data_IF_889060406747
#
_entry.id   IF_889060406747
#
_cell.length_a   1.000
_cell.length_b   1.000
_cell.length_c   1.000
_cell.angle_alpha   90.00
_cell.angle_beta   90.00
_cell.angle_gamma   90.00
#
_symmetry.space_group_name_H-M   'P 1'
#
loop_
_entity.id
_entity.type
_entity.pdbx_description
1 polymer ?
#
# COMPACT_ATOMS: atom_id res chain seq x y z
N UNK A 1 -4.27 13.09 1.07
CA UNK A 1 -5.16 11.36 1.30
C UNK A 1 -6.63 11.64 0.28
N UNK A 2 -7.21 12.43 0.47
CA UNK A 2 -8.73 12.32 -0.71
C UNK A 2 -8.31 12.87 -1.96
N UNK A 3 -7.42 13.85 -2.02
CA UNK A 3 -7.14 14.31 -3.29
C UNK A 3 -5.89 13.16 -4.15
N UNK A 4 -5.18 12.31 -3.73
CA UNK A 4 -4.72 11.31 -4.35
C UNK A 4 -5.42 9.91 -4.80
N UNK A 5 -7.09 10.24 -3.75
CA UNK A 5 -7.50 8.78 -4.17
C UNK A 5 -8.16 9.14 -5.53
N UNK A 6 -8.87 10.62 -5.29
CA UNK A 6 -9.43 11.11 -6.75
C UNK A 6 -8.94 10.95 -7.84
N UNK A 7 -7.27 11.71 -7.10
CA UNK A 7 -6.62 11.34 -8.75
C UNK A 7 -6.69 10.21 -9.36
N UNK A 8 -6.06 8.77 -8.43
CA UNK A 8 -6.22 7.68 -8.66
C UNK A 8 -7.47 6.90 -9.52
N UNK A 9 -8.76 7.35 -8.67
CA UNK A 9 -9.83 7.26 -9.57
C UNK A 9 -10.01 7.45 -10.70
N UNK A 10 -9.58 8.82 -11.28
CA UNK A 10 -9.78 9.22 -12.46
C UNK A 10 -8.84 8.71 -13.19
N UNK A 11 -7.56 8.69 -12.86
CA UNK A 11 -6.53 8.25 -13.56
C UNK A 11 -6.67 6.12 -14.38
N UNK A 12 -7.25 6.05 -13.43
CA UNK A 12 -7.71 4.60 -14.06
C UNK A 12 -8.78 4.36 -14.71
N UNK A 13 -9.93 5.38 -14.78
CA UNK A 13 -10.91 5.42 -15.62
C UNK A 13 -10.07 5.84 -16.58
N UNK A 14 -9.76 6.77 -16.95
CA UNK A 14 -9.04 7.33 -18.10
C UNK A 14 -8.35 6.39 -18.89
N UNK A 15 -7.77 5.91 -18.13
CA UNK A 15 -6.23 4.82 -18.87
C UNK A 15 -6.70 3.54 -18.82
N UNK A 16 -6.92 2.81 -17.91
CA UNK A 16 -7.01 1.46 -18.15
C UNK A 16 -8.72 1.22 -18.18
N UNK A 17 -9.42 2.49 -18.28
CA UNK A 17 -10.79 1.77 -18.88
C UNK A 17 -11.85 0.89 -17.23
N UNK A 18 -11.33 0.97 -16.31
CA UNK A 18 -11.45 0.74 -15.39
C UNK A 18 -11.95 1.54 -14.22
N UNK A 19 -13.74 0.69 -13.55
CA UNK A 19 -14.15 1.22 -12.10
C UNK A 19 -13.85 0.48 -11.15
N UNK A 20 -13.73 1.11 -10.12
CA UNK A 20 -13.32 0.44 -8.55
C UNK A 20 -14.99 0.22 -8.10
N UNK A 21 -14.92 -0.95 -8.19
CA UNK A 21 -16.18 -1.40 -6.74
C UNK A 21 -16.13 -0.79 -5.01
N UNK A 22 -17.46 -0.83 -5.02
CA UNK A 22 -17.50 -0.31 -3.18
C UNK A 22 -16.63 -1.31 -2.22
N UNK A 23 -16.20 -2.95 -2.83
CA UNK A 23 -15.56 -3.04 -1.71
C UNK A 23 -13.79 -2.94 -1.85
N UNK A 24 -13.44 -3.06 -2.86
CA UNK A 24 -11.97 -2.52 -2.46
C UNK A 24 -11.71 -0.92 -2.57
N UNK A 25 -12.37 -0.20 -2.74
CA UNK A 25 -12.67 1.02 -2.26
C UNK A 25 -12.63 0.63 -0.89
N UNK A 26 -13.63 0.11 -0.28
CA UNK A 26 -13.63 0.15 1.08
C UNK A 26 -12.38 -0.53 2.34
N UNK A 27 -11.94 -1.41 1.40
CA UNK A 27 -10.95 -2.01 2.12
C UNK A 27 -9.95 -1.42 1.75
N UNK A 28 -9.46 -0.43 1.01
CA UNK A 28 -8.13 0.16 1.00
C UNK A 28 -8.31 1.58 1.99
N UNK A 29 -9.72 2.16 2.33
CA UNK A 29 -9.82 3.00 3.48
C UNK A 29 -9.53 2.28 4.57
N UNK A 30 -10.08 0.91 4.65
CA UNK A 30 -9.77 0.49 5.87
C UNK A 30 -8.33 -0.02 6.00
N UNK A 31 -7.51 -0.75 5.23
CA UNK A 31 -6.29 -1.19 5.17
C UNK A 31 -5.49 0.79 5.46
N UNK A 32 -5.85 1.67 4.77
CA UNK A 32 -5.15 3.05 4.86
C UNK A 32 -5.16 3.90 6.69
N UNK A 33 -6.65 3.28 7.04
CA UNK A 33 -6.94 3.92 8.51
C UNK A 33 -5.98 2.66 9.90
N UNK A 34 -5.46 2.31 9.41
CA UNK A 34 -4.65 1.05 10.19
C UNK A 34 -3.06 0.97 10.04
N UNK A 35 -2.84 1.74 9.22
CA UNK A 35 -1.71 2.09 8.96
C UNK A 35 -0.67 2.72 9.81
N UNK A 36 0.38 2.08 10.85
CA UNK A 36 0.98 3.12 11.30
C UNK A 36 1.51 4.49 11.33
N UNK A 37 1.21 5.58 12.04
CA UNK A 37 1.17 6.95 11.67
C UNK A 37 2.72 7.17 10.70
N UNK A 38 3.29 6.38 11.10
CA UNK A 38 5.03 7.15 10.59
C UNK A 38 5.50 6.13 9.15
N UNK A 39 4.56 5.46 8.75
CA UNK A 39 4.41 5.41 7.27
C UNK A 39 3.61 6.25 6.45
N UNK A 40 4.56 6.61 5.52
CA UNK A 40 4.21 7.71 4.65
C UNK A 40 2.73 7.32 3.64
N UNK A 41 1.79 8.08 2.98
CA UNK A 41 0.82 7.44 2.57
C UNK A 41 1.36 7.23 1.37
N UNK A 42 0.59 5.80 0.49
CA UNK A 42 1.40 4.88 -1.10
C UNK A 42 0.96 6.11 -1.92
N UNK A 43 1.41 6.19 -3.12
CA UNK A 43 0.89 5.98 -4.45
C UNK A 43 -0.27 5.34 -4.43
N UNK A 44 -1.46 6.00 -5.00
CA UNK A 44 -2.58 5.03 -5.14
C UNK A 44 -3.09 4.73 -6.74
N UNK A 45 -3.45 3.23 -7.24
CA UNK A 45 -3.36 2.96 -8.20
C UNK A 45 -4.21 1.96 -8.58
N UNK A 46 -5.30 2.29 -9.76
CA UNK A 46 -6.14 1.37 -10.35
C UNK A 46 -5.52 0.61 -10.67
N UNK A 47 -5.56 -0.81 -10.64
CA UNK A 47 -5.14 -1.88 -11.46
C UNK A 47 -6.34 -2.25 -12.43
N UNK A 48 -6.28 -3.53 -12.91
CA UNK A 48 -7.05 -4.20 -13.87
C UNK A 48 -7.75 -5.09 -12.99
N UNK A 49 -8.98 -5.81 -13.28
CA UNK A 49 -9.74 -6.54 -12.74
C UNK A 49 -10.23 -6.02 -11.55
N UNK A 50 -10.55 -4.76 -10.95
CA UNK A 50 -11.18 -4.34 -10.32
C UNK A 50 -10.29 -4.39 -8.73
N UNK A 51 -9.08 -4.09 -9.14
CA UNK A 51 -8.02 -4.26 -7.90
C UNK A 51 -7.71 -2.36 -7.69
N UNK A 52 -7.37 -2.12 -6.27
CA UNK A 52 -6.60 -1.17 -6.29
C UNK A 52 -5.00 -1.68 -5.60
N UNK A 53 -3.87 -1.26 -6.00
CA UNK A 53 -2.53 -1.17 -5.45
C UNK A 53 -2.41 -0.05 -4.80
N UNK A 54 -1.59 -0.34 -3.35
CA UNK A 54 -1.18 0.60 -3.13
C UNK A 54 0.68 0.44 -2.80
N UNK A 55 1.52 1.93 -3.75
CA UNK A 55 2.21 1.35 -3.44
C UNK A 55 3.55 2.55 -2.59
N UNK A 56 5.04 1.64 -2.09
CA UNK A 56 5.53 2.25 -1.51
C UNK A 56 6.78 2.04 -2.37
N UNK A 57 7.43 2.74 -3.45
CA UNK A 57 8.56 2.93 -3.97
C UNK A 57 9.69 4.17 -3.42
N UNK A 58 10.90 3.74 -2.47
CA UNK A 58 11.88 4.50 -1.95
C UNK A 58 12.82 4.35 -3.09
N UNK A 59 12.89 3.91 -4.11
CA UNK A 59 13.92 3.94 -5.05
C UNK A 59 14.58 2.59 -4.85
N UNK A 60 15.66 2.15 -5.66
CA UNK A 60 16.89 1.02 -5.40
C UNK A 60 16.48 -0.11 -4.69
N UNK A 61 15.29 -0.78 -5.52
CA UNK A 61 15.13 -1.95 -4.82
C UNK A 61 14.55 -1.61 -3.44
N UNK A 62 13.24 -1.11 -3.40
CA UNK A 62 12.90 -1.06 -2.04
C UNK A 62 11.46 -0.31 -2.11
N UNK A 63 10.83 -1.56 -2.86
CA UNK A 63 9.09 -1.22 -2.94
C UNK A 63 8.77 -2.27 -2.57
N UNK A 64 7.25 -1.93 -2.02
CA UNK A 64 6.13 -2.60 -1.51
C UNK A 64 4.77 -2.25 -2.19
N UNK A 65 4.12 -2.90 -2.85
CA UNK A 65 2.88 -2.93 -3.26
C UNK A 65 2.00 -3.62 -2.46
N UNK A 66 0.96 -3.41 -1.62
CA UNK A 66 -0.36 -3.90 -1.78
C UNK A 66 -1.78 -3.62 -2.06
N UNK A 67 -1.87 -5.21 -2.93
CA UNK A 67 -3.32 -4.75 -3.82
C UNK A 67 -4.57 -5.51 -2.82
N UNK A 68 -5.33 -4.78 -2.83
CA UNK A 68 -7.31 -5.01 -2.59
C UNK A 68 -7.67 -5.23 -3.50
N UNK A 69 -8.78 -6.18 -3.09
CA UNK A 69 -9.66 -6.48 -3.87
C UNK A 69 -11.07 -6.92 -3.72
N UNK A 70 -12.28 -7.86 -3.92
CA UNK A 70 -12.91 -7.77 -3.58
C UNK A 70 -13.16 -8.75 -2.48
N UNK A 71 -11.74 -9.38 -1.89
CA UNK A 71 -12.12 -10.14 -0.89
C UNK A 71 -11.18 -9.92 0.27
N UNK A 72 -11.53 -10.55 1.48
CA UNK A 72 -11.05 -10.52 2.73
C UNK A 72 -9.12 -10.71 3.06
N UNK A 73 -8.26 -10.54 1.71
CA UNK A 73 -7.53 -10.65 1.74
C UNK A 73 -6.55 -9.93 1.13
N UNK A 74 -5.48 -8.89 1.13
CA UNK A 74 -4.32 -8.52 1.19
C UNK A 74 -3.06 -8.75 0.34
N UNK A 75 -3.32 -9.04 -1.06
CA UNK A 75 -1.97 -9.01 -1.89
C UNK A 75 -1.35 -8.52 -1.27
N UNK A 76 0.14 -8.78 -1.43
CA UNK A 76 1.89 -8.18 -1.41
C UNK A 76 2.61 -8.68 -2.53
N UNK A 77 3.34 -7.65 -2.98
CA UNK A 77 4.52 -7.66 -3.63
C UNK A 77 5.69 -6.73 -3.26
N UNK A 78 7.10 -7.05 -2.36
CA UNK A 78 8.15 -6.53 -2.30
C UNK A 78 9.36 -6.81 -3.14
N UNK A 79 10.33 -5.78 -3.01
CA UNK A 79 11.64 -6.08 -3.32
C UNK A 79 12.48 -5.06 -2.20
N UNK A 80 12.84 -5.69 -1.76
CA UNK A 80 13.91 -5.28 -0.53
C UNK A 80 15.08 -5.76 -0.50
N UNK A 81 15.69 -5.10 -1.77
CA UNK A 81 17.32 -5.79 -1.93
C UNK A 81 17.53 -6.74 -2.90
N UNK A 82 17.95 -7.97 -2.50
CA UNK A 82 17.71 -9.32 -3.77
C UNK A 82 16.65 -9.62 -3.53
N UNK A 83 15.58 -9.50 -2.82
CA UNK A 83 14.90 -10.59 -2.25
C UNK A 83 13.95 -9.91 -2.27
N UNK A 84 12.63 -11.17 -3.58
CA UNK A 84 11.42 -10.44 -4.27
C UNK A 84 10.64 -11.77 -2.68
N UNK A 85 9.72 -10.75 -2.43
CA UNK A 85 8.70 -11.30 -1.54
C UNK A 85 7.03 -11.32 -1.94
N UNK A 86 6.52 -12.37 -2.37
CA UNK A 86 5.09 -11.82 -2.39
C UNK A 86 3.92 -12.89 -2.17
N UNK A 87 2.79 -12.66 -2.06
CA UNK A 87 1.73 -13.63 -1.42
C UNK A 87 0.23 -12.70 -1.41
N UNK A 88 -0.41 -13.26 -0.57
CA UNK A 88 -2.10 -12.90 0.28
C UNK A 88 -1.94 -13.09 1.99
N UNK A 89 -2.51 -12.43 2.41
CA UNK A 89 -2.92 -12.87 3.71
C UNK A 89 -3.68 -12.29 4.07
N UNK A 90 -4.67 -12.99 5.15
CA UNK A 90 -5.92 -12.08 5.74
C UNK A 90 -5.86 -10.86 6.13
N UNK A 91 -7.15 -9.74 5.70
CA UNK A 91 -7.25 -8.30 6.50
C UNK A 91 -7.83 -8.57 7.82
N UNK A 92 -7.59 -8.80 8.69
CA UNK A 92 -9.05 -8.97 9.73
C UNK A 92 -8.84 -7.80 11.08
N UNK A 93 -8.87 -6.44 10.04
CA UNK A 93 -8.97 -5.08 11.15
C UNK A 93 -7.75 -4.91 11.36
N UNK A 94 -6.78 -5.27 11.18
CA UNK A 94 -5.46 -4.99 11.96
C UNK A 94 -4.49 -5.80 10.73
N UNK A 95 -2.88 -4.87 10.52
CA UNK A 95 -2.30 -4.90 9.99
C UNK A 95 -1.45 -6.22 9.98
N UNK A 96 -1.66 -7.42 9.11
CA UNK A 96 -1.27 -9.01 8.98
C UNK A 96 0.18 -8.48 9.70
N UNK A 97 0.48 -9.57 10.27
CA UNK A 97 2.25 -9.63 10.74
C UNK A 97 3.27 -9.93 9.47
N UNK A 98 2.97 -9.99 8.77
CA UNK A 98 3.75 -9.98 7.46
C UNK A 98 3.85 -8.47 7.08
N UNK A 99 2.58 -8.20 6.39
CA UNK A 99 3.04 -6.80 6.00
C UNK A 99 3.54 -5.78 6.60
N UNK A 100 3.50 -5.78 8.56
CA UNK A 100 4.06 -4.84 9.09
C UNK A 100 5.62 -5.51 9.08
N UNK A 101 6.09 -6.49 9.23
CA UNK A 101 7.27 -7.13 8.80
C UNK A 101 8.08 -6.44 7.76
N UNK A 102 7.17 -6.38 6.35
CA UNK A 102 7.81 -5.86 5.25
C UNK A 102 7.73 -4.38 5.18
N UNK A 103 6.86 -3.48 5.74
CA UNK A 103 7.49 -1.99 6.19
C UNK A 103 8.32 -1.81 7.17
N UNK A 104 8.28 -2.58 8.51
CA UNK A 104 9.91 -2.44 9.19
C UNK A 104 11.26 -2.77 8.73
N UNK A 105 10.90 -3.59 7.17
CA UNK A 105 12.16 -3.84 6.14
C UNK A 105 12.23 -2.63 5.56
N UNK A 106 11.51 -1.98 4.92
CA UNK A 106 11.08 -1.13 3.97
C UNK A 106 11.53 0.74 4.47
N UNK A 107 11.38 1.05 6.26
CA UNK A 107 11.44 1.35 6.67
C UNK A 107 12.09 1.44 7.94
N UNK A 108 13.27 0.86 7.96
CA UNK A 108 14.37 0.42 9.42
C UNK A 108 14.38 1.70 10.12
N UNK A 109 14.29 1.87 11.61
CA UNK A 109 13.84 2.81 12.53
C UNK A 109 14.89 4.01 12.76
N UNK A 110 16.26 3.92 11.47
CA UNK A 110 16.90 5.04 11.54
C UNK A 110 16.93 6.53 11.00
N UNK A 111 15.27 6.91 10.63
CA UNK A 111 14.62 7.75 10.79
C UNK A 111 14.67 8.31 12.30
N UNK A 112 14.28 7.84 13.42
CA UNK A 112 13.52 8.05 14.67
C UNK A 112 14.47 8.86 15.40
N UNK A 113 15.80 9.57 15.07
CA UNK A 113 17.06 9.48 16.00
C UNK A 113 17.61 10.59 15.47
N UNK A 114 16.88 11.66 14.95
CA UNK A 114 17.57 13.00 14.63
C UNK A 114 16.91 14.42 15.36
N UNK A 115 16.49 14.49 16.68
CA UNK A 115 15.93 16.16 17.21
C UNK A 115 17.40 16.76 16.38
N UNK A 116 16.43 17.82 15.62
CA UNK A 116 17.02 19.25 15.26
C UNK A 116 17.10 20.00 15.78
N UNK A 117 18.04 19.63 16.89
CA UNK A 117 19.03 21.26 17.87
C UNK A 117 19.88 21.95 17.01
N UNK A 118 18.75 23.09 16.54
CA UNK A 118 19.08 24.61 16.48
C UNK A 118 18.38 25.43 16.26
#
# INVERSE_FOLDING_TARGET
>A
MLERIGYALQKGREVERTLVGIEPFGQMIDLLAILPPEIPLPEIVVESENQIGLDWDEGSRRVLTLTVDDTQYVGFAALIGHEPLYGRVPLAGQIPETVAYLFRRLYPSSILSEPILR
#
